data_IF_022078341976
#
_entry.id   IF_022078341976
#
_cell.length_a   1.000
_cell.length_b   1.000
_cell.length_c   1.000
_cell.angle_alpha   90.00
_cell.angle_beta   90.00
_cell.angle_gamma   90.00
#
_symmetry.space_group_name_H-M   'P 1'
#
loop_
_entity.id
_entity.type
_entity.pdbx_description
1 polymer ?
#
# COMPACT_ATOMS: atom_id res chain seq x y z
N UNK A 1 -6.62 -6.15 6.32
CA UNK A 1 -5.77 -5.26 7.25
C UNK A 1 -6.63 -3.92 7.59
N UNK A 2 -6.57 -3.19 6.06
CA UNK A 2 -7.72 -1.31 5.85
C UNK A 2 -8.65 -1.66 6.58
N UNK A 3 -9.51 -2.87 7.12
CA UNK A 3 -11.20 -3.13 7.46
C UNK A 3 -10.97 -3.59 8.86
N UNK A 4 -9.43 -3.99 9.55
CA UNK A 4 -9.07 -3.91 11.08
C UNK A 4 -8.93 -2.84 11.80
N UNK A 5 -10.19 -2.26 12.88
CA UNK A 5 -10.01 -1.43 13.61
C UNK A 5 -8.35 -0.95 13.90
N UNK A 6 -7.84 -0.19 13.85
CA UNK A 6 -6.48 0.51 13.92
C UNK A 6 -6.54 1.79 14.89
N UNK A 7 -5.16 1.74 15.86
CA UNK A 7 -4.89 3.06 16.11
C UNK A 7 -3.46 3.91 15.73
N UNK A 8 -2.58 4.98 15.46
CA UNK A 8 -1.28 5.10 15.23
C UNK A 8 -0.65 5.82 16.41
N UNK A 9 0.34 4.40 16.78
CA UNK A 9 0.91 4.79 18.10
C UNK A 9 1.92 5.68 18.06
N UNK A 10 2.77 5.60 16.92
CA UNK A 10 4.02 6.05 16.43
C UNK A 10 4.48 6.25 15.16
N UNK A 11 5.65 7.23 14.64
CA UNK A 11 6.39 6.99 13.29
C UNK A 11 7.71 6.42 13.93
N UNK A 12 8.26 5.47 13.08
CA UNK A 12 9.81 5.51 12.78
C UNK A 12 10.11 5.90 11.13
N UNK A 13 11.29 7.08 11.73
CA UNK A 13 11.32 7.72 10.89
C UNK A 13 10.93 8.64 10.19
N UNK A 14 11.42 8.94 9.14
CA UNK A 14 9.89 9.98 7.83
C UNK A 14 8.88 9.12 7.46
N UNK A 15 8.89 7.80 7.35
CA UNK A 15 7.97 6.79 6.41
C UNK A 15 7.42 6.24 7.21
N UNK A 16 7.61 5.60 8.07
CA UNK A 16 7.05 4.58 8.95
C UNK A 16 5.99 5.05 10.20
N UNK A 17 4.80 4.50 9.97
CA UNK A 17 3.55 4.46 11.18
C UNK A 17 3.49 3.03 11.61
N UNK A 18 3.98 2.94 12.79
CA UNK A 18 3.22 2.01 13.61
C UNK A 18 1.98 2.09 14.12
N UNK A 19 1.20 0.92 13.85
CA UNK A 19 -0.12 1.02 14.59
C UNK A 19 -0.32 -0.07 15.02
N UNK A 20 -1.51 -0.23 16.25
CA UNK A 20 -1.87 -0.99 17.15
C UNK A 20 -3.13 -1.84 16.28
N UNK A 21 -3.63 -2.52 16.10
CA UNK A 21 -4.63 -3.31 15.37
C UNK A 21 -5.61 -4.04 16.42
N UNK A 22 -6.85 -4.00 16.26
CA UNK A 22 -7.50 -4.80 17.20
C UNK A 22 -8.39 -5.59 16.67
N UNK A 23 -7.59 -7.22 16.08
CA UNK A 23 -8.42 -7.74 15.53
C UNK A 23 -10.42 -8.35 16.23
N UNK A 24 -10.48 -8.65 16.87
CA UNK A 24 -11.94 -8.47 17.48
C UNK A 24 -12.72 -7.61 17.49
N UNK A 25 -12.47 -6.33 17.66
CA UNK A 25 -13.56 -5.27 17.03
C UNK A 25 -13.90 -4.79 15.85
N UNK A 26 -12.97 -5.80 14.97
CA UNK A 26 -14.42 -6.14 13.47
C UNK A 26 -15.27 -6.84 13.35
N UNK A 27 -16.50 -6.07 12.77
CA UNK A 27 -17.51 -6.38 12.53
C UNK A 27 -17.96 -6.55 10.70
N UNK A 28 -18.07 -7.30 10.26
CA UNK A 28 -18.88 -7.95 8.65
C UNK A 28 -19.68 -6.68 8.77
N UNK A 29 -20.62 -6.94 9.76
CA UNK A 29 -21.96 -5.81 9.43
C UNK A 29 -22.09 -4.01 9.99
N UNK A 30 -20.61 -3.67 10.24
CA UNK A 30 -20.22 -2.48 10.63
C UNK A 30 -19.02 -2.26 10.63
N UNK A 31 -18.60 -2.21 9.26
CA UNK A 31 -17.15 -1.66 8.72
C UNK A 31 -16.67 -0.27 9.62
N UNK A 32 -16.20 -0.47 10.78
CA UNK A 32 -15.57 0.76 11.45
C UNK A 32 -13.90 1.05 11.12
N UNK A 33 -13.04 1.25 9.95
CA UNK A 33 -11.82 1.51 10.01
C UNK A 33 -11.21 2.30 11.45
N UNK A 34 -11.77 2.83 11.86
CA UNK A 34 -11.37 3.85 13.19
C UNK A 34 -12.13 3.58 14.30
N UNK A 35 -11.24 3.33 15.63
CA UNK A 35 -11.68 3.59 16.56
C UNK A 35 -12.42 4.90 16.99
N UNK A 36 -13.60 4.74 17.84
CA UNK A 36 -14.54 5.66 18.44
C UNK A 36 -13.39 6.85 18.88
N UNK A 37 -13.96 7.88 19.41
CA UNK A 37 -13.22 8.86 20.50
C UNK A 37 -13.20 8.26 22.06
N UNK A 38 -14.09 7.53 22.56
CA UNK A 38 -14.40 7.14 23.22
C UNK A 38 -13.29 5.95 23.55
N UNK A 39 -13.92 5.17 22.57
CA UNK A 39 -12.59 4.26 22.73
C UNK A 39 -10.70 4.34 22.86
N UNK A 40 -10.77 5.60 21.87
CA UNK A 40 -9.62 6.23 21.83
C UNK A 40 -8.60 7.15 23.23
N UNK A 41 -10.17 7.67 24.58
CA UNK A 41 -9.84 8.29 25.63
C UNK A 41 -9.58 6.74 26.92
N UNK A 42 -10.85 5.77 26.42
CA UNK A 42 -10.22 4.63 26.94
C UNK A 42 -8.79 4.10 27.03
N UNK A 43 -8.05 3.69 26.03
CA UNK A 43 -6.99 3.13 24.96
C UNK A 43 -5.82 4.07 26.24
N UNK A 44 -5.95 5.31 25.73
CA UNK A 44 -4.79 6.19 26.20
C UNK A 44 -4.63 6.28 27.45
N UNK A 45 -5.82 7.08 28.16
CA UNK A 45 -6.18 7.10 30.25
C UNK A 45 -5.65 5.56 30.78
N UNK A 46 -6.20 4.24 30.55
CA UNK A 46 -5.51 3.45 31.12
C UNK A 46 -4.74 2.06 30.53
N UNK A 47 -4.33 2.59 29.41
CA UNK A 47 -3.46 1.65 28.93
C UNK A 47 -2.44 1.93 28.74
N UNK A 48 -2.12 3.01 27.42
CA UNK A 48 -1.25 3.04 26.54
C UNK A 48 -0.32 4.90 28.16
N UNK A 49 -0.80 5.55 28.78
CA UNK A 49 -0.37 6.30 29.76
C UNK A 49 0.25 5.89 30.36
N UNK A 50 -0.40 4.95 31.46
CA UNK A 50 0.01 3.78 32.61
C UNK A 50 1.18 2.65 32.21
N UNK A 51 1.24 2.75 30.77
CA UNK A 51 2.32 2.04 30.56
C UNK A 51 3.42 2.50 30.77
N UNK A 52 3.59 3.87 30.01
CA UNK A 52 4.65 4.67 29.65
C UNK A 52 5.19 5.37 30.89
N UNK A 53 4.37 5.75 31.98
CA UNK A 53 4.60 5.98 33.33
C UNK A 53 5.36 4.88 34.28
N UNK A 54 5.22 3.69 33.51
CA UNK A 54 5.47 2.85 34.47
C UNK A 54 7.07 1.88 33.60
N UNK A 55 7.07 1.99 32.08
CA UNK A 55 8.27 1.41 31.69
C UNK A 55 9.05 2.23 31.53
N UNK A 56 8.72 3.43 31.27
CA UNK A 56 9.56 4.84 30.95
C UNK A 56 8.96 5.99 32.05
N UNK A 57 9.64 6.29 33.03
CA UNK A 57 9.01 7.26 34.16
C UNK A 57 9.97 8.45 34.32
N UNK A 58 11.27 8.22 33.24
CA UNK A 58 11.53 9.10 33.05
C UNK A 58 11.17 10.34 32.29
N UNK A 59 9.65 10.11 31.43
CA UNK A 59 9.17 10.67 30.32
C UNK A 59 8.08 11.25 30.52
N UNK A 60 7.49 11.10 31.78
CA UNK A 60 6.12 11.12 32.36
C UNK A 60 5.78 12.76 32.09
N UNK A 61 6.81 13.82 32.24
CA UNK A 61 6.32 15.28 31.96
C UNK A 61 5.77 15.53 30.28
N UNK A 62 6.55 14.28 29.72
CA UNK A 62 6.31 14.54 28.22
C UNK A 62 4.75 13.74 27.93
N UNK A 63 4.14 13.11 28.54
CA UNK A 63 3.11 12.71 28.37
C UNK A 63 2.04 13.42 28.75
N UNK A 64 1.20 14.05 27.76
CA UNK A 64 -0.31 14.46 28.68
C UNK A 64 -1.08 13.44 29.80
N UNK A 65 -1.52 14.13 31.01
CA UNK A 65 -1.88 13.74 32.13
C UNK A 65 -3.79 12.65 31.35
N UNK A 66 -4.51 13.50 30.37
CA UNK A 66 -5.46 12.63 29.74
C UNK A 66 -5.66 12.81 28.11
N UNK A 67 -6.32 11.89 27.84
CA UNK A 67 -6.87 11.72 26.06
C UNK A 67 -7.22 13.44 25.54
N UNK A 68 -8.26 14.36 26.53
CA UNK A 68 -8.75 15.41 26.19
C UNK A 68 -7.82 16.53 26.24
N UNK A 69 -6.29 16.07 26.75
CA UNK A 69 -5.34 17.26 26.89
C UNK A 69 -4.11 16.71 25.79
N UNK A 70 -4.75 15.54 25.32
CA UNK A 70 -3.53 15.19 24.06
C UNK A 70 -4.07 15.37 22.87
N UNK A 71 -4.94 16.19 22.74
CA UNK A 71 -5.69 16.34 21.08
C UNK A 71 -5.45 17.79 20.83
N UNK A 72 -5.16 17.71 19.19
CA UNK A 72 -5.29 19.06 18.44
C UNK A 72 -6.69 19.23 18.40
N UNK A 73 -6.44 20.35 17.68
CA UNK A 73 -7.65 21.39 17.47
C UNK A 73 -8.85 20.74 16.29
N UNK A 74 -8.21 19.50 15.49
CA UNK A 74 -8.78 18.98 14.52
C UNK A 74 -9.59 17.16 15.56
N UNK A 75 -8.76 17.29 16.39
CA UNK A 75 -9.07 15.76 17.42
C UNK A 75 -8.25 15.01 17.14
N UNK A 76 -7.33 14.86 16.42
CA UNK A 76 -6.42 14.03 16.35
C UNK A 76 -5.39 14.03 17.91
N UNK A 77 -4.57 13.09 17.90
CA UNK A 77 -4.25 12.93 18.88
C UNK A 77 -2.38 13.65 18.46
N UNK A 78 -2.39 15.00 19.30
CA UNK A 78 -0.98 15.53 19.28
C UNK A 78 -0.43 15.14 20.62
N UNK A 79 1.06 14.67 19.78
CA UNK A 79 1.70 13.93 21.01
C UNK A 79 2.78 15.02 21.09
N UNK A 80 3.46 15.38 21.33
CA UNK A 80 5.24 15.85 21.90
C UNK A 80 6.04 14.96 20.95
N UNK A 81 7.40 15.25 19.96
CA UNK A 81 7.74 14.16 19.33
C UNK A 81 8.51 13.81 20.22
N UNK A 82 7.99 12.45 21.40
CA UNK A 82 8.77 11.97 22.14
C UNK A 82 8.92 10.63 21.76
N UNK A 83 10.42 10.32 21.62
CA UNK A 83 10.60 9.22 21.49
C UNK A 83 10.37 7.90 22.63
N UNK A 84 10.42 6.80 22.36
CA UNK A 84 10.18 5.70 23.29
C UNK A 84 12.12 5.30 22.93
N UNK A 85 12.85 4.95 24.14
CA UNK A 85 13.67 3.96 23.86
C UNK A 85 13.75 2.57 23.31
N UNK A 86 14.60 2.42 22.36
CA UNK A 86 15.17 1.58 21.65
C UNK A 86 15.05 0.15 22.84
N UNK A 87 15.69 -0.09 23.73
CA UNK A 87 15.40 -0.79 24.76
C UNK A 87 14.83 -1.11 25.73
N UNK A 88 13.60 -0.29 25.87
CA UNK A 88 12.39 -0.46 26.29
C UNK A 88 11.38 -1.05 25.14
N UNK A 89 11.48 -1.01 24.23
CA UNK A 89 10.35 -1.42 23.23
C UNK A 89 9.32 -2.41 23.26
N UNK A 90 10.07 -3.74 23.77
CA UNK A 90 9.68 -4.78 24.31
C UNK A 90 8.89 -5.03 25.51
N UNK A 91 9.35 -3.98 26.68
CA UNK A 91 8.80 -3.85 27.63
C UNK A 91 7.66 -3.13 27.38
N UNK A 92 7.53 -2.28 26.78
CA UNK A 92 6.28 -1.16 26.19
C UNK A 92 5.32 -1.92 25.68
N UNK A 93 6.06 -3.18 24.62
CA UNK A 93 4.95 -3.78 23.78
C UNK A 93 3.83 -4.46 24.51
N UNK A 94 4.72 -5.01 25.51
CA UNK A 94 4.29 -6.28 26.15
C UNK A 94 3.53 -6.35 27.45
N UNK A 95 4.22 -4.94 28.06
CA UNK A 95 2.83 -4.16 29.14
C UNK A 95 1.59 -3.65 28.13
N UNK A 96 1.71 -3.03 27.38
CA UNK A 96 0.69 -2.53 26.51
C UNK A 96 -0.27 -3.37 26.33
N UNK A 97 0.22 -4.37 25.42
CA UNK A 97 -0.95 -5.37 25.14
C UNK A 97 -1.60 -6.08 26.30
N UNK A 98 -0.57 -6.26 27.19
CA UNK A 98 -1.62 -7.10 28.75
C UNK A 98 -2.60 -6.13 28.99
N UNK A 99 -2.40 -4.54 29.62
CA UNK A 99 -3.42 -4.14 29.82
C UNK A 99 -4.51 -3.74 29.04
N UNK A 100 -4.59 -3.73 27.56
CA UNK A 100 -5.21 -3.56 26.26
C UNK A 100 -6.14 -5.16 26.34
N UNK A 101 -5.24 -5.96 26.86
CA UNK A 101 -6.18 -7.29 26.64
C UNK A 101 -7.24 -7.29 28.24
N UNK A 102 -6.70 -6.27 29.59
CA UNK A 102 -7.62 -6.13 30.63
C UNK A 102 -8.79 -5.38 30.02
N UNK A 103 -8.30 -4.67 28.97
CA UNK A 103 -9.85 -3.67 28.91
C UNK A 103 -10.87 -4.70 28.50
N UNK A 104 -10.86 -5.32 28.10
CA UNK A 104 -12.30 -6.82 27.76
C UNK A 104 -11.85 -7.43 26.62
N UNK A 105 -13.03 -8.26 26.54
CA UNK A 105 -12.98 -8.98 25.26
C UNK A 105 -12.52 -8.58 24.04
N UNK A 106 -12.92 -7.62 23.84
CA UNK A 106 -12.88 -6.72 22.19
C UNK A 106 -11.28 -6.40 21.82
N UNK A 107 -10.21 -6.31 23.09
CA UNK A 107 -9.29 -5.85 22.66
C UNK A 107 -8.13 -6.49 22.59
N UNK A 108 -8.24 -8.15 23.58
CA UNK A 108 -7.62 -8.97 23.22
C UNK A 108 -6.91 -9.08 21.85
N UNK A 109 -6.15 -9.95 22.15
CA UNK A 109 -5.12 -10.19 20.82
C UNK A 109 -4.94 -8.92 19.44
N UNK A 110 -4.04 -7.93 20.41
CA UNK A 110 -4.16 -6.84 19.68
C UNK A 110 -2.42 -7.20 19.38
N UNK A 111 -2.56 -6.38 18.02
CA UNK A 111 -1.23 -6.84 17.45
C UNK A 111 -0.45 -5.26 17.24
N UNK A 112 0.88 -5.13 16.89
CA UNK A 112 1.63 -3.84 16.12
C UNK A 112 2.40 -4.40 15.31
N UNK A 113 1.47 -3.51 13.85
CA UNK A 113 1.89 -3.79 12.60
C UNK A 113 2.56 -1.98 12.14
N UNK A 114 3.31 -2.37 10.94
CA UNK A 114 4.51 -1.18 10.07
C UNK A 114 3.53 -0.76 9.29
N UNK A 115 3.20 0.50 8.61
CA UNK A 115 2.93 0.95 7.76
C UNK A 115 3.26 2.21 7.03
N UNK A 116 3.59 2.46 5.73
CA UNK A 116 4.62 3.00 4.86
C UNK A 116 5.76 2.50 4.34
N UNK A 117 6.13 1.08 4.15
CA UNK A 117 6.88 0.56 3.47
C UNK A 117 6.77 0.24 1.68
N UNK A 118 5.74 1.07 1.38
CA UNK A 118 5.28 1.11 -0.27
C UNK A 118 6.38 1.76 -0.79
N UNK A 119 7.43 1.23 -1.99
CA UNK A 119 8.10 1.55 -3.04
C UNK A 119 9.66 1.79 -2.02
N UNK A 120 9.76 1.34 -0.96
CA UNK A 120 10.67 1.39 0.15
C UNK A 120 12.25 1.53 -0.92
N UNK A 121 12.58 0.62 -1.65
CA UNK A 121 13.82 0.18 -2.49
C UNK A 121 13.86 0.01 -3.80
N UNK A 122 14.59 0.41 -4.42
CA UNK A 122 14.93 0.26 -6.28
C UNK A 122 15.96 -0.62 -6.03
N UNK A 123 16.00 -1.70 -7.09
CA UNK A 123 17.25 -2.33 -7.14
C UNK A 123 16.58 -2.85 -8.36
N UNK A 124 18.90 -3.56 -9.05
CA UNK A 124 18.16 -4.45 -10.55
C UNK A 124 17.95 -6.00 -9.76
N UNK A 125 16.96 -6.47 -10.32
CA UNK A 125 16.17 -7.75 -10.13
C UNK A 125 17.15 -8.86 -10.61
N UNK A 126 18.08 -8.42 -11.10
CA UNK A 126 19.00 -10.27 -11.17
C UNK A 126 20.10 -9.99 -11.11
N UNK A 127 20.50 -8.88 -9.97
CA UNK A 127 22.02 -8.94 -9.47
C UNK A 127 21.16 -9.48 -7.32
N UNK A 128 22.07 -10.97 -7.37
CA UNK A 128 21.28 -11.11 -6.04
C UNK A 128 22.14 -10.33 -4.51
N UNK A 129 23.00 -9.36 -4.98
CA UNK A 129 23.39 -8.99 -3.99
C UNK A 129 22.92 -7.45 -3.57
N UNK A 130 22.25 -6.57 -4.95
CA UNK A 130 21.49 -5.90 -4.76
C UNK A 130 19.55 -6.09 -3.68
N UNK A 131 19.73 -7.31 -4.41
CA UNK A 131 18.13 -7.94 -4.06
C UNK A 131 17.83 -7.83 -2.19
N UNK A 132 19.40 -8.60 -1.28
CA UNK A 132 19.82 -8.70 -0.61
C UNK A 132 19.91 -7.63 0.50
N UNK A 133 20.54 -6.79 -0.08
CA UNK A 133 20.46 -5.30 0.56
C UNK A 133 19.44 -4.88 0.32
N UNK A 134 18.70 -4.62 -0.41
CA UNK A 134 17.18 -3.98 -0.88
C UNK A 134 16.35 -4.50 0.37
N UNK A 135 16.68 -6.30 0.72
CA UNK A 135 15.63 -6.80 1.78
C UNK A 135 16.27 -6.41 3.18
N UNK A 136 17.37 -6.14 3.33
CA UNK A 136 17.93 -5.29 4.50
C UNK A 136 17.59 -4.13 4.83
N UNK A 137 17.49 -3.27 4.03
CA UNK A 137 16.76 -1.74 4.00
C UNK A 137 15.41 -1.86 4.27
N UNK A 138 14.88 -2.52 3.62
CA UNK A 138 13.02 -3.03 4.11
C UNK A 138 12.66 -3.43 5.12
N UNK A 139 13.74 -3.98 5.87
CA UNK A 139 13.52 -4.41 7.44
C UNK A 139 14.57 -4.31 8.28
N UNK A 140 15.26 -3.01 8.33
CA UNK A 140 16.03 -2.34 9.00
C UNK A 140 15.08 -2.12 10.39
N UNK A 141 14.31 -1.38 10.33
CA UNK A 141 13.38 -1.34 10.99
C UNK A 141 12.52 -2.45 12.10
N UNK A 142 12.91 -3.77 11.25
CA UNK A 142 12.02 -4.87 11.39
C UNK A 142 12.88 -5.77 12.38
N UNK A 143 12.52 -6.85 13.51
CA UNK A 143 13.29 -7.80 14.16
C UNK A 143 13.01 -9.17 13.36
N UNK A 144 13.87 -9.18 12.53
CA UNK A 144 13.59 -10.43 11.13
C UNK A 144 13.67 -11.65 11.82
N UNK A 145 14.29 -11.83 12.76
CA UNK A 145 14.39 -13.43 13.59
C UNK A 145 13.38 -13.61 14.62
N UNK A 146 12.53 -12.16 14.85
CA UNK A 146 11.23 -12.67 15.57
C UNK A 146 10.48 -13.01 14.53
N UNK A 147 10.53 -13.41 13.52
CA UNK A 147 9.38 -13.48 12.63
C UNK A 147 9.11 -14.84 12.19
N UNK A 148 8.42 -15.06 11.87
CA UNK A 148 7.48 -16.24 10.81
C UNK A 148 7.44 -16.27 9.60
N UNK A 149 8.65 -16.85 9.12
CA UNK A 149 8.58 -16.38 7.35
C UNK A 149 7.40 -16.77 6.64
N UNK A 150 6.54 -17.67 7.07
CA UNK A 150 5.67 -18.03 6.48
C UNK A 150 4.44 -17.47 6.97
N UNK A 151 4.35 -17.09 7.80
CA UNK A 151 3.28 -16.00 8.20
C UNK A 151 3.26 -14.35 7.28
N UNK A 152 4.17 -14.13 7.28
CA UNK A 152 4.64 -12.75 6.51
C UNK A 152 4.23 -13.35 5.13
N UNK A 153 4.25 -11.87 4.71
CA UNK A 153 4.15 -11.47 3.06
C UNK A 153 4.93 -10.40 3.11
N UNK A 154 5.57 -10.21 1.51
CA UNK A 154 6.24 -9.12 1.43
C UNK A 154 5.46 -8.87 -0.41
N UNK A 155 5.32 -7.69 -1.11
CA UNK A 155 4.92 -7.50 -2.25
C UNK A 155 6.48 -6.83 -3.05
N UNK A 156 6.50 -7.89 -3.91
CA UNK A 156 7.72 -7.46 -4.97
C UNK A 156 7.19 -7.40 -6.19
N UNK A 157 7.72 -6.79 -6.89
CA UNK A 157 7.22 -5.79 -8.12
C UNK A 157 8.69 -5.85 -9.03
N UNK A 158 8.10 -6.10 -10.28
CA UNK A 158 9.27 -5.77 -11.33
C UNK A 158 8.50 -4.93 -12.04
N UNK A 159 9.30 -3.75 -13.16
CA UNK A 159 8.73 -2.73 -12.81
C UNK A 159 9.32 -2.51 -14.45
N UNK A 160 8.65 -2.16 -15.54
CA UNK A 160 8.54 -2.26 -16.78
C UNK A 160 9.13 -0.98 -17.82
N UNK A 161 10.12 -0.44 -17.63
CA UNK A 161 10.09 0.91 -18.73
C UNK A 161 10.92 1.13 -19.85
N UNK A 162 10.26 2.00 -20.84
CA UNK A 162 11.17 1.81 -22.15
C UNK A 162 11.35 3.87 -22.60
N UNK A 163 12.59 4.33 -22.35
CA UNK A 163 13.14 5.18 -22.86
C UNK A 163 11.72 6.10 -23.91
N UNK A 164 11.30 7.42 -23.41
CA UNK A 164 10.75 8.41 -24.59
C UNK A 164 9.19 7.73 -24.69
N UNK A 165 8.86 6.56 -23.86
CA UNK A 165 7.63 5.87 -23.87
C UNK A 165 6.33 5.81 -23.18
N UNK A 166 5.42 5.50 -22.87
CA UNK A 166 4.28 4.80 -21.76
C UNK A 166 4.12 3.38 -22.08
N UNK A 167 4.64 2.76 -21.18
CA UNK A 167 4.45 1.10 -21.08
C UNK A 167 2.55 0.69 -20.34
N UNK A 168 2.46 0.12 -21.13
CA UNK A 168 0.89 -0.14 -20.35
C UNK A 168 1.11 -1.85 -20.92
N UNK A 169 0.15 -2.29 -20.75
CA UNK A 169 -0.37 -4.24 -20.14
C UNK A 169 -1.59 -4.28 -21.38
N UNK A 170 -1.42 -5.47 -22.04
CA UNK A 170 -2.13 -6.21 -22.41
C UNK A 170 -2.90 -7.04 -22.22
N UNK A 171 -4.62 -6.24 -22.47
CA UNK A 171 -5.72 -7.66 -21.70
C UNK A 171 -5.26 -8.83 -22.32
N UNK A 172 -5.16 -8.82 -24.21
CA UNK A 172 -5.12 -10.25 -24.00
C UNK A 172 -4.15 -11.02 -23.74
N UNK A 173 -3.02 -10.90 -23.10
CA UNK A 173 -1.89 -11.67 -22.29
C UNK A 173 -1.87 -11.63 -20.98
N UNK A 174 -2.99 -11.38 -20.14
CA UNK A 174 -3.36 -11.76 -18.70
C UNK A 174 -3.25 -12.94 -18.47
N UNK A 175 -3.90 -13.75 -18.93
CA UNK A 175 -3.69 -15.58 -19.03
C UNK A 175 -2.31 -16.12 -19.05
N UNK A 176 -1.53 -15.45 -20.33
CA UNK A 176 -0.45 -16.07 -20.23
C UNK A 176 0.21 -15.63 -19.34
N UNK A 177 0.50 -13.94 -18.41
CA UNK A 177 1.25 -13.96 -17.41
C UNK A 177 0.94 -14.36 -16.25
N UNK A 178 -0.05 -14.65 -16.07
CA UNK A 178 -0.87 -15.66 -14.87
C UNK A 178 -0.45 -16.79 -14.64
N UNK A 179 -0.20 -17.57 -15.65
CA UNK A 179 0.11 -18.79 -16.07
C UNK A 179 1.52 -18.72 -16.00
N UNK A 180 2.62 -17.87 -16.21
CA UNK A 180 3.79 -17.73 -16.11
C UNK A 180 4.27 -17.77 -14.09
N UNK A 181 3.22 -16.48 -13.88
CA UNK A 181 2.94 -16.73 -12.37
C UNK A 181 3.29 -17.58 -11.35
N UNK A 182 1.90 -18.56 -11.87
CA UNK A 182 1.35 -19.44 -11.61
C UNK A 182 1.72 -21.22 -11.87
N UNK A 183 2.95 -21.41 -12.11
CA UNK A 183 3.44 -22.37 -13.27
C UNK A 183 2.68 -23.74 -12.98
N UNK A 184 2.70 -24.04 -11.59
CA UNK A 184 1.94 -25.02 -10.77
C UNK A 184 0.21 -25.27 -11.40
N UNK A 185 -0.57 -24.27 -11.72
CA UNK A 185 -1.89 -24.33 -11.89
C UNK A 185 -2.15 -24.58 -13.31
N UNK A 186 -3.51 -25.54 -13.63
CA UNK A 186 -3.92 -25.51 -14.80
C UNK A 186 -3.96 -24.34 -15.33
N UNK A 187 -3.86 -24.61 -16.67
CA UNK A 187 -4.96 -23.47 -17.60
C UNK A 187 -6.28 -23.32 -17.39
N UNK A 188 -7.15 -24.50 -16.85
CA UNK A 188 -8.52 -24.54 -16.67
C UNK A 188 -8.82 -23.96 -15.54
N UNK A 189 -7.77 -23.63 -14.56
CA UNK A 189 -7.97 -23.11 -12.90
C UNK A 189 -7.54 -21.48 -12.98
N UNK A 190 -6.99 -20.98 -13.98
CA UNK A 190 -6.67 -19.79 -14.64
C UNK A 190 -7.35 -18.98 -15.38
N UNK A 191 -8.21 -20.11 -16.33
CA UNK A 191 -9.50 -19.58 -16.79
C UNK A 191 -10.78 -19.51 -15.95
N UNK A 192 -10.95 -19.65 -14.73
CA UNK A 192 -11.85 -19.76 -13.76
C UNK A 192 -11.81 -18.89 -13.24
N UNK A 193 -10.45 -18.40 -12.74
CA UNK A 193 -10.04 -17.49 -11.94
C UNK A 193 -9.98 -15.94 -12.42
N UNK A 194 -9.88 -15.62 -14.01
CA UNK A 194 -10.04 -14.59 -15.13
C UNK A 194 -11.68 -14.40 -15.25
N UNK A 195 -12.42 -15.62 -14.95
CA UNK A 195 -13.77 -15.38 -15.01
C UNK A 195 -14.52 -15.06 -13.96
N UNK A 196 -13.68 -15.11 -12.65
CA UNK A 196 -14.05 -14.37 -11.20
C UNK A 196 -14.02 -13.45 -10.93
N UNK A 197 -15.77 -12.43 -10.98
CA UNK A 197 -15.25 -11.08 -10.73
C UNK A 197 -14.79 -10.73 -8.95
N UNK A 198 -15.41 -11.70 -8.30
CA UNK A 198 -14.69 -11.37 -6.66
C UNK A 198 -13.41 -11.53 -6.77
N UNK A 199 -12.86 -12.36 -7.92
CA UNK A 199 -10.99 -12.76 -7.41
C UNK A 199 -10.32 -12.27 -8.57
N UNK A 200 -10.96 -11.33 -9.09
CA UNK A 200 -10.29 -11.20 -10.93
C UNK A 200 -10.46 -9.82 -11.53
N UNK A 201 -10.26 -8.93 -10.96
CA UNK A 201 -10.68 -6.97 -12.00
C UNK A 201 -9.66 -6.58 -12.55
N UNK A 202 -10.76 -6.28 -14.17
CA UNK A 202 -10.31 -6.05 -14.58
C UNK A 202 -9.65 -4.55 -14.87
N UNK A 203 -8.24 -3.86 -14.59
CA UNK A 203 -8.40 -2.40 -14.51
C UNK A 203 -7.71 -1.67 -16.02
N UNK A 204 -9.30 -1.19 -16.93
CA UNK A 204 -9.12 -0.80 -17.97
C UNK A 204 -8.35 0.65 -17.78
N UNK A 205 -7.33 1.23 -18.89
CA UNK A 205 -6.72 2.09 -18.50
C UNK A 205 -7.14 3.21 -20.25
N UNK A 206 -7.24 4.28 -20.20
CA UNK A 206 -7.22 5.37 -21.38
C UNK A 206 -8.22 4.99 -21.94
N UNK A 207 -9.63 4.57 -21.53
CA UNK A 207 -10.92 3.96 -21.75
C UNK A 207 -10.68 3.04 -22.93
N UNK A 208 -9.40 2.85 -23.63
CA UNK A 208 -8.68 1.69 -24.52
C UNK A 208 -9.38 0.46 -23.77
N UNK A 209 -9.65 -0.41 -24.54
CA UNK A 209 -10.42 -2.07 -24.39
C UNK A 209 -9.09 -2.85 -24.13
N UNK A 210 -8.78 -2.44 -25.09
CA UNK A 210 -7.47 -3.20 -25.38
C UNK A 210 -5.75 -3.31 -24.27
N UNK A 211 -6.02 -1.92 -23.56
CA UNK A 211 -5.21 -1.70 -22.56
C UNK A 211 -5.58 -1.95 -21.36
N UNK A 212 -5.20 -3.01 -20.47
CA UNK A 212 -5.64 -2.82 -19.24
C UNK A 212 -4.79 -3.50 -18.38
N UNK A 213 -4.38 -3.19 -17.00
CA UNK A 213 -4.22 -3.78 -15.59
C UNK A 213 -5.24 -4.97 -15.15
N UNK A 214 -4.87 -5.57 -14.35
CA UNK A 214 -5.74 -6.71 -13.71
C UNK A 214 -5.09 -6.23 -12.02
N UNK A 215 -6.26 -7.20 -11.36
CA UNK A 215 -5.87 -7.41 -9.80
C UNK A 215 -6.34 -8.89 -9.62
N UNK A 216 -5.82 -9.79 -8.95
CA UNK A 216 -6.30 -11.07 -8.95
C UNK A 216 -5.73 -11.68 -7.66
N UNK A 217 -6.39 -12.26 -7.09
CA UNK A 217 -6.36 -12.98 -5.39
C UNK A 217 -6.48 -14.23 -5.93
N UNK A 218 -5.21 -14.58 -5.62
CA UNK A 218 -4.84 -16.25 -6.15
C UNK A 218 -4.62 -17.17 -5.31
N UNK A 219 -4.58 -16.72 -3.77
CA UNK A 219 -4.36 -17.77 -2.75
C UNK A 219 -4.91 -19.21 -2.64
N UNK A 220 -6.46 -19.63 -3.75
CA UNK A 220 -7.00 -20.64 -3.83
C UNK A 220 -6.65 -21.44 -4.85
N UNK A 221 -5.54 -20.87 -5.93
CA UNK A 221 -5.09 -21.62 -6.82
C UNK A 221 -3.62 -21.83 -7.18
N UNK A 222 -2.77 -20.78 -6.62
CA UNK A 222 -1.52 -20.63 -7.22
C UNK A 222 -0.15 -21.60 -6.58
N UNK A 223 -1.37 -22.64 -5.20
CA UNK A 223 -0.61 -23.54 -4.04
C UNK A 223 0.31 -22.72 -3.43
N UNK A 224 0.92 -23.35 -2.40
CA UNK A 224 1.21 -23.23 -1.18
C UNK A 224 2.72 -22.37 -1.34
N UNK A 225 3.62 -22.58 -2.25
CA UNK A 225 4.65 -21.69 -2.89
C UNK A 225 4.23 -20.51 -4.32
N UNK A 226 3.06 -20.63 -4.34
CA UNK A 226 2.49 -19.34 -5.42
C UNK A 226 2.19 -18.07 -5.04
N UNK A 227 1.99 -16.97 -5.70
CA UNK A 227 1.83 -15.68 -4.67
C UNK A 227 0.01 -15.82 -4.79
N UNK A 228 -0.11 -15.21 -3.23
CA UNK A 228 -1.56 -14.98 -2.83
C UNK A 228 -2.20 -13.78 -3.32
N UNK A 229 -1.76 -13.24 -4.29
CA UNK A 229 -2.26 -11.68 -4.85
C UNK A 229 -1.33 -11.30 -6.25
N UNK A 230 -2.09 -10.63 -7.07
CA UNK A 230 -1.39 -10.10 -8.48
C UNK A 230 -1.77 -9.56 -8.74
N UNK A 231 -0.50 -8.05 -9.06
CA UNK A 231 -1.31 -6.72 -9.81
C UNK A 231 -0.35 -6.63 -10.61
N UNK A 232 -0.86 -6.00 -11.93
CA UNK A 232 -0.20 -5.49 -13.06
C UNK A 232 -1.20 -4.17 -13.17
N UNK A 233 -0.31 -3.42 -13.13
CA UNK A 233 -0.67 -1.71 -13.41
C UNK A 233 0.37 -0.88 -13.94
N UNK A 234 -0.16 0.31 -14.88
CA UNK A 234 0.74 1.30 -15.01
C UNK A 234 1.25 2.53 -14.20
N UNK A 235 2.07 3.46 -13.98
CA UNK A 235 2.35 3.89 -13.50
C UNK A 235 2.82 5.06 -13.31
N UNK A 236 1.92 5.64 -14.69
CA UNK A 236 1.47 7.29 -15.23
C UNK A 236 0.15 7.51 -14.44
N UNK A 237 -0.73 6.95 -13.66
CA UNK A 237 -1.34 7.36 -12.35
C UNK A 237 -0.48 8.24 -11.18
N UNK A 238 0.64 8.16 -11.46
CA UNK A 238 0.88 8.56 -10.24
C UNK A 238 1.32 10.24 -10.54
N UNK A 239 1.09 10.57 -12.04
CA UNK A 239 0.78 12.16 -12.55
C UNK A 239 -0.39 12.58 -11.65
N UNK A 240 -1.59 12.00 -12.12
CA UNK A 240 -2.95 11.91 -11.57
C UNK A 240 -3.19 11.61 -9.79
N UNK A 241 -2.32 11.40 -8.97
CA UNK A 241 -2.35 11.30 -7.58
C UNK A 241 -1.91 12.12 -7.16
N UNK A 242 -0.83 12.79 -7.66
CA UNK A 242 0.15 13.40 -6.85
C UNK A 242 -0.20 14.91 -6.82
N UNK A 243 -0.91 15.38 -7.13
CA UNK A 243 -1.34 16.58 -7.20
C UNK A 243 -3.41 16.47 -5.97
N UNK A 244 -3.07 17.87 -5.72
CA UNK A 244 -3.87 18.04 -4.36
C UNK A 244 -5.58 17.66 -5.16
N UNK A 245 -6.23 17.19 -3.91
CA UNK A 245 -7.92 16.63 -4.21
C UNK A 245 -8.66 17.61 -5.05
N UNK A 246 -8.47 18.55 -6.01
CA UNK A 246 -9.34 19.58 -6.07
C UNK A 246 -8.90 19.26 -7.83
N UNK A 247 -8.07 18.83 -8.70
CA UNK A 247 -7.85 19.20 -10.46
C UNK A 247 -8.55 17.45 -10.71
N UNK A 248 -7.68 16.57 -10.24
CA UNK A 248 -8.27 14.97 -10.58
C UNK A 248 -9.12 14.57 -9.65
N UNK A 249 -10.36 14.94 -9.90
CA UNK A 249 -11.59 14.62 -8.90
C UNK A 249 -12.37 14.28 -9.65
N UNK A 250 -13.63 13.04 -9.54
CA UNK A 250 -14.70 12.73 -10.62
C UNK A 250 -15.34 13.62 -10.43
N UNK A 251 -15.86 14.80 -11.08
CA UNK A 251 -16.84 15.48 -11.45
C UNK A 251 -18.62 14.59 -11.40
N UNK A 252 -19.36 15.37 -11.31
CA UNK A 252 -20.57 15.01 -11.19
C UNK A 252 -21.38 15.43 -11.63
N UNK A 253 -22.47 14.62 -12.56
CA UNK A 253 -23.47 15.72 -13.58
C UNK A 253 -23.88 16.82 -13.37
N UNK A 254 -24.48 17.01 -11.72
CA UNK A 254 -24.90 17.94 -11.22
C UNK A 254 -23.90 19.37 -11.38
N UNK A 255 -22.57 19.41 -11.35
CA UNK A 255 -21.80 20.52 -11.38
C UNK A 255 -21.57 20.86 -12.67
N UNK A 256 -22.43 20.01 -13.89
CA UNK A 256 -22.64 21.02 -15.22
C UNK A 256 -24.08 22.01 -15.16
N UNK A 257 -24.65 21.68 -13.99
CA UNK A 257 -25.97 22.54 -13.82
C UNK A 257 -26.10 23.53 -13.37
N UNK A 258 -25.00 23.46 -12.53
CA UNK A 258 -24.74 25.02 -11.50
C UNK A 258 -23.85 26.34 -11.59
N UNK A 259 -23.98 26.31 -12.74
CA UNK A 259 -23.22 28.14 -13.26
C UNK A 259 -21.69 27.68 -12.48
N UNK A 260 -21.15 26.23 -12.22
CA UNK A 260 -19.44 26.04 -12.11
C UNK A 260 -19.05 25.94 -13.18
N UNK A 261 -19.93 25.93 -14.36
CA UNK A 261 -19.01 25.21 -15.66
C UNK A 261 -17.52 26.12 -15.64
N UNK A 262 -17.40 27.07 -15.75
CA UNK A 262 -16.15 27.88 -15.38
C UNK A 262 -15.13 27.66 -14.65
N UNK A 263 -15.43 26.72 -13.52
CA UNK A 263 -14.21 25.97 -12.67
C UNK A 263 -14.13 24.51 -12.77
N UNK A 264 -14.95 24.14 -14.09
CA UNK A 264 -14.80 23.08 -15.06
C UNK A 264 -13.84 22.87 -15.98
N UNK A 265 -14.12 23.92 -16.75
CA UNK A 265 -13.01 24.19 -17.83
C UNK A 265 -11.62 24.79 -17.23
N UNK A 266 -11.69 25.47 -16.05
CA UNK A 266 -9.86 25.62 -15.51
C UNK A 266 -9.93 24.24 -14.99
N UNK A 267 -10.52 23.41 -14.34
CA UNK A 267 -9.54 22.04 -13.88
C UNK A 267 -9.31 21.35 -15.36
N UNK A 268 -10.19 21.37 -16.33
CA UNK A 268 -9.74 21.02 -17.69
C UNK A 268 -8.54 21.71 -18.53
N UNK A 269 -8.37 22.78 -18.58
CA UNK A 269 -7.13 23.51 -18.85
C UNK A 269 -5.88 23.27 -18.03
N UNK A 270 -5.78 23.04 -16.58
CA UNK A 270 -4.88 22.90 -15.68
C UNK A 270 -4.82 21.21 -16.38
N UNK A 271 -5.38 20.04 -16.32
CA UNK A 271 -5.18 18.70 -16.71
C UNK A 271 -4.77 18.79 -17.80
N UNK A 272 -4.98 19.49 -19.13
CA UNK A 272 -4.59 19.66 -20.14
C UNK A 272 -2.78 20.17 -20.40
N UNK A 273 -2.67 20.52 -19.48
CA UNK A 273 -1.25 21.87 -19.34
C UNK A 273 -0.60 20.53 -18.99
N UNK A 274 -0.44 19.72 -17.45
CA UNK A 274 -0.03 18.90 -17.34
C UNK A 274 0.06 17.73 -17.92
N UNK A 275 -0.41 17.32 -19.00
CA UNK A 275 -0.51 16.16 -20.17
C UNK A 275 0.12 16.58 -21.12
N UNK A 276 0.33 18.30 -21.27
CA UNK A 276 1.39 18.90 -22.25
C UNK A 276 2.99 18.78 -21.88
N UNK A 277 3.00 19.07 -20.46
CA UNK A 277 4.25 18.97 -20.00
C UNK A 277 5.06 17.20 -20.05
N UNK A 278 4.11 16.49 -19.44
CA UNK A 278 4.10 14.84 -19.45
C UNK A 278 4.41 14.40 -20.82
N UNK A 279 3.79 15.25 -21.69
CA UNK A 279 4.36 14.47 -23.25
C UNK A 279 5.80 15.55 -23.33
N UNK A 280 6.56 16.41 -22.98
CA UNK A 280 7.62 16.84 -22.87
C UNK A 280 7.48 18.18 -24.32
N UNK A 281 6.21 18.91 -23.88
CA UNK A 281 6.15 20.10 -24.54
C UNK A 281 6.71 21.09 -24.07
N UNK A 282 6.66 22.31 -24.19
CA UNK A 282 7.06 23.74 -23.49
C UNK A 282 8.34 23.55 -22.99
N UNK A 283 9.24 22.94 -23.00
CA UNK A 283 10.64 23.17 -22.66
C UNK A 283 11.19 22.20 -21.88
N UNK A 284 9.89 21.49 -21.00
CA UNK A 284 10.35 20.61 -19.79
C UNK A 284 10.42 19.30 -20.16
N UNK A 285 11.15 18.39 -19.76
CA UNK A 285 11.55 16.76 -19.90
C UNK A 285 10.03 16.25 -19.48
N UNK A 286 10.05 15.85 -20.85
CA UNK A 286 8.72 14.74 -20.81
C UNK A 286 8.83 13.59 -19.83
N UNK A 287 7.24 13.14 -19.21
CA UNK A 287 7.56 11.89 -18.40
C UNK A 287 7.19 10.81 -18.98
N UNK A 288 8.01 9.50 -18.97
CA UNK A 288 7.88 8.41 -19.29
C UNK A 288 6.88 7.70 -18.25
N UNK A 289 6.28 6.78 -18.81
CA UNK A 289 5.02 5.46 -17.70
C UNK A 289 5.85 4.54 -17.99
N UNK A 290 5.75 3.52 -17.10
CA UNK A 290 6.64 2.11 -17.09
C UNK A 290 5.12 1.07 -16.32
N UNK A 291 5.01 -0.33 -17.18
CA UNK A 291 4.30 -1.08 -16.55
C UNK A 291 4.91 -1.70 -15.27
N UNK A 292 4.33 -1.98 -14.43
CA UNK A 292 4.52 -2.65 -13.21
C UNK A 292 3.73 -3.61 -12.70
N UNK A 293 4.52 -4.55 -12.41
CA UNK A 293 3.82 -6.35 -12.09
C UNK A 293 4.43 -6.28 -10.85
N UNK A 294 3.18 -6.71 -9.98
CA UNK A 294 3.50 -6.64 -8.42
C UNK A 294 2.82 -8.32 -7.77
N UNK A 295 3.74 -9.10 -6.49
CA UNK A 295 3.19 -10.33 -6.67
C UNK A 295 2.94 -10.16 -4.93
N UNK A 296 2.18 -10.17 -4.20
CA UNK A 296 2.13 -10.91 -2.63
C UNK A 296 2.94 -12.79 -2.55
N UNK A 297 3.93 -12.79 -2.11
CA UNK A 297 4.45 -14.02 -1.20
C UNK A 297 4.78 -13.80 0.02
N UNK A 298 4.56 -15.03 0.00
CA UNK A 298 6.00 -15.00 1.67
C UNK A 298 6.83 -14.81 1.93
N UNK A 299 6.95 -14.37 3.01
CA UNK A 299 8.55 -13.63 3.27
C UNK A 299 9.80 -14.86 3.28
N UNK A 300 9.32 -16.12 2.99
CA UNK A 300 10.43 -17.33 2.54
C UNK A 300 10.24 -17.26 1.63
N UNK A 301 9.46 -16.81 0.76
CA UNK A 301 10.24 -16.92 -0.68
C UNK A 301 9.94 -15.19 -1.77
N UNK A 302 10.53 -14.07 -1.02
CA UNK A 302 10.30 -13.08 -1.62
C UNK A 302 11.77 -13.29 -2.32
N UNK A 303 12.87 -13.03 -2.09
CA UNK A 303 13.99 -13.52 -2.94
C UNK A 303 13.81 -13.86 -3.50
N UNK A 304 13.00 -15.03 -3.72
CA UNK A 304 13.35 -15.87 -5.23
C UNK A 304 11.98 -15.25 -5.94
N UNK A 305 11.58 -14.62 -6.19
CA UNK A 305 10.02 -14.75 -6.55
C UNK A 305 10.39 -13.21 -7.49
N UNK A 306 9.88 -13.32 -8.65
CA UNK A 306 9.86 -11.96 -9.44
C UNK A 306 11.31 -11.26 -9.93
N UNK A 307 12.28 -11.63 -9.99
CA UNK A 307 13.56 -11.40 -10.23
C UNK A 307 13.56 -10.73 -11.93
N UNK A 308 12.94 -11.52 -12.70
CA UNK A 308 13.07 -11.40 -13.88
C UNK A 308 11.97 -11.98 -14.70
N UNK A 309 11.46 -11.54 -15.96
CA UNK A 309 10.39 -11.87 -16.96
C UNK A 309 11.06 -12.20 -18.01
N UNK A 310 10.58 -13.38 -18.76
CA UNK A 310 11.12 -13.77 -20.21
C UNK A 310 11.13 -12.42 -21.18
N UNK A 311 12.24 -12.31 -22.06
CA UNK A 311 11.58 -11.18 -22.74
C UNK A 311 10.57 -11.08 -23.81
N UNK A 312 10.72 -12.08 -24.11
CA UNK A 312 9.49 -12.89 -25.02
C UNK A 312 8.33 -12.51 -24.22
N UNK A 313 7.87 -12.99 -23.27
CA UNK A 313 6.47 -12.94 -22.32
C UNK A 313 6.44 -11.77 -22.60
N UNK A 314 7.42 -10.48 -21.79
CA UNK A 314 7.37 -8.82 -21.42
C UNK A 314 6.60 -8.44 -23.12
N UNK A 315 7.51 -8.70 -24.28
CA UNK A 315 7.20 -8.03 -25.78
C UNK A 315 5.55 -8.74 -26.27
N UNK A 316 4.81 -9.95 -25.81
CA UNK A 316 3.44 -10.34 -25.61
C UNK A 316 2.94 -9.35 -24.68
N UNK A 317 3.31 -9.23 -23.84
CA UNK A 317 2.38 -8.90 -22.51
C UNK A 317 2.33 -7.33 -22.75
N UNK A 318 3.46 -6.29 -23.20
CA UNK A 318 3.30 -5.10 -23.22
C UNK A 318 3.29 -4.17 -24.63
N UNK A 319 2.61 -3.36 -24.19
CA UNK A 319 2.94 -2.07 -25.25
C UNK A 319 3.44 -0.67 -24.98
N UNK A 320 4.63 -0.17 -25.82
CA UNK A 320 5.26 0.91 -25.60
C UNK A 320 4.47 1.92 -26.48
N UNK A 321 3.82 2.77 -25.42
CA UNK A 321 3.58 4.29 -27.02
C UNK A 321 3.97 5.46 -26.59
N UNK A 322 4.73 5.96 -28.02
CA UNK A 322 5.43 7.58 -27.82
C UNK A 322 4.65 8.30 -26.94
N UNK A 323 5.60 8.71 -26.05
CA UNK A 323 5.26 9.04 -25.17
C UNK A 323 4.32 10.55 -25.42
N UNK A 324 4.93 11.22 -25.99
CA UNK A 324 3.83 12.36 -27.27
C UNK A 324 2.15 12.19 -27.38
N UNK A 325 2.18 10.40 -27.64
CA UNK A 325 0.75 10.64 -28.13
C UNK A 325 -0.04 9.56 -27.30
N UNK A 326 0.72 9.14 -25.80
CA UNK A 326 0.09 8.55 -25.13
C UNK A 326 -0.80 9.81 -24.01
N UNK A 327 0.26 11.25 -23.65
CA UNK A 327 -0.23 12.40 -22.55
C UNK A 327 -1.34 12.93 -23.53
#
# INVERSE_FOLDING_TARGET
MHTIPNMPLGNVQQRHVVRIFFPRLYSTEWPVDQLTQDKLALIYDQCLRPTMLEVVPESRDKWPTTYAQSRSRTGSLAFSSTDIPWYRLEQVATTLLAKLADLGPGFRDAYFGLRGTKGATIHNGRDEDERHLAMDDLFEHVDVDSLDPEQWHVDVALTIGVPGHVVTWRESSHRELLSYLMSATSTQQISRLINNKNRFHLDRALQIKEFAGFRATTTHCAGALGPSYVQAYCTEKNVTYSMNPGVFRRHQAKELLQETENNIIKDMDIMSNIFFECAGEGGVEGRDGCARLEIRVSLANAMNSLSTLPEELIKRCVVAIERRVSW
#
